data_IF_650496144180
#
_entry.id   IF_650496144180
#
_cell.length_a   1.000
_cell.length_b   1.000
_cell.length_c   1.000
_cell.angle_alpha   90.00
_cell.angle_beta   90.00
_cell.angle_gamma   90.00
#
_symmetry.space_group_name_H-M   'P 1'
#
loop_
_entity.id
_entity.type
_entity.pdbx_description
1 polymer ?
#
# COMPACT_ATOMS: atom_id res chain seq x y z
N UNK A 1 -6.08 5.18 12.19
CA UNK A 1 -5.06 4.65 12.14
C UNK A 1 -3.76 5.26 12.92
N UNK A 2 -2.91 4.61 13.38
CA UNK A 2 -1.33 4.93 13.61
C UNK A 2 -0.55 5.19 12.98
N UNK A 3 0.11 5.87 12.17
CA UNK A 3 1.15 5.79 11.03
C UNK A 3 2.63 6.46 11.71
N UNK A 4 3.55 5.67 11.04
CA UNK A 4 4.80 6.74 11.45
C UNK A 4 5.85 6.55 10.42
N UNK A 5 6.79 6.87 9.99
CA UNK A 5 7.67 6.98 9.17
C UNK A 5 9.02 5.91 9.43
N UNK A 6 9.59 5.68 8.36
CA UNK A 6 10.31 4.51 8.30
C UNK A 6 11.44 4.13 9.47
N UNK A 7 11.93 5.40 10.00
CA UNK A 7 12.99 5.54 11.15
C UNK A 7 11.79 4.94 12.41
N UNK A 8 10.97 4.72 12.60
CA UNK A 8 10.25 4.83 13.51
C UNK A 8 9.44 5.99 13.98
N UNK A 9 9.82 7.34 13.66
CA UNK A 9 9.07 8.29 14.23
C UNK A 9 7.60 8.38 13.61
N UNK A 10 6.40 8.59 14.99
CA UNK A 10 5.05 8.82 14.46
C UNK A 10 4.96 9.57 13.81
N UNK A 11 3.53 9.68 13.31
CA UNK A 11 2.89 10.33 12.34
C UNK A 11 1.63 11.44 12.89
N UNK A 12 1.84 11.98 13.81
CA UNK A 12 1.13 12.38 14.74
C UNK A 12 -0.30 12.80 13.87
N UNK A 13 -0.60 13.48 12.68
CA UNK A 13 -1.57 14.26 12.07
C UNK A 13 -1.99 13.12 10.97
N UNK A 14 -3.65 13.23 11.10
CA UNK A 14 -4.54 12.47 10.24
C UNK A 14 -3.93 12.23 8.45
N UNK A 15 -3.98 11.09 8.39
CA UNK A 15 -2.72 10.54 7.59
C UNK A 15 -2.67 11.55 6.04
N UNK A 16 -4.10 11.94 5.53
CA UNK A 16 -4.72 12.87 4.56
C UNK A 16 -3.50 14.51 4.63
N UNK A 17 -3.57 14.28 5.67
CA UNK A 17 -2.90 15.93 5.95
C UNK A 17 -1.02 15.61 5.92
N UNK A 18 -0.64 14.27 6.43
CA UNK A 18 0.94 14.22 6.31
C UNK A 18 1.10 13.81 5.12
N UNK A 19 0.49 13.37 4.44
CA UNK A 19 0.67 13.17 2.32
C UNK A 19 0.52 14.40 2.14
N UNK A 20 -0.21 15.07 2.30
CA UNK A 20 -0.72 16.31 1.83
C UNK A 20 1.00 17.66 1.64
N UNK A 21 1.33 17.55 3.38
CA UNK A 21 2.09 17.62 3.80
C UNK A 21 3.24 17.38 3.31
N UNK A 22 3.49 16.03 2.80
CA UNK A 22 4.67 15.22 1.98
C UNK A 22 4.83 15.50 0.54
N UNK A 23 3.90 15.76 0.16
CA UNK A 23 3.66 16.28 -1.38
C UNK A 23 3.98 17.80 -1.46
N UNK A 24 3.15 18.32 -0.67
CA UNK A 24 3.79 19.87 -0.91
C UNK A 24 5.82 19.80 -0.77
N UNK A 25 6.15 19.49 0.11
CA UNK A 25 7.54 19.75 0.47
C UNK A 25 8.42 19.18 -0.56
N UNK A 26 7.95 18.11 -1.05
CA UNK A 26 8.74 17.40 -1.97
C UNK A 26 8.68 17.97 -3.49
N UNK A 27 7.82 18.80 -3.99
CA UNK A 27 7.06 19.37 -4.88
C UNK A 27 7.60 20.62 -4.91
N UNK A 28 8.06 21.67 -3.92
CA UNK A 28 8.76 22.81 -3.32
C UNK A 28 9.88 22.44 -3.67
N UNK A 29 11.05 21.08 -3.30
CA UNK A 29 11.89 20.59 -3.62
C UNK A 29 12.36 20.54 -4.94
N UNK A 30 11.60 20.64 -6.11
CA UNK A 30 11.77 20.49 -7.44
C UNK A 30 11.40 18.98 -7.88
N UNK A 31 10.92 17.82 -7.03
CA UNK A 31 10.92 16.61 -7.29
C UNK A 31 8.74 16.09 -7.48
N UNK A 32 9.40 15.37 -8.74
CA UNK A 32 8.62 15.01 -9.37
C UNK A 32 8.04 13.27 -8.57
N UNK A 33 6.79 12.98 -7.97
CA UNK A 33 6.47 12.11 -7.33
C UNK A 33 5.46 10.72 -7.92
N UNK A 34 5.93 9.95 -7.52
CA UNK A 34 5.02 8.66 -7.99
C UNK A 34 5.05 8.17 -6.37
N UNK A 35 3.56 7.90 -6.04
CA UNK A 35 2.94 7.01 -5.18
C UNK A 35 2.31 5.66 -4.93
N UNK A 36 2.90 4.93 -4.21
CA UNK A 36 2.69 3.35 -4.42
C UNK A 36 1.94 3.00 -3.01
N UNK A 37 0.95 2.19 -2.90
CA UNK A 37 0.21 1.91 -1.40
C UNK A 37 0.22 0.31 -1.92
N UNK A 38 0.82 -0.32 -0.50
CA UNK A 38 0.35 -1.59 -0.54
C UNK A 38 0.51 -2.06 0.82
N UNK A 39 -0.30 -3.62 0.69
CA UNK A 39 -0.37 -3.76 2.26
C UNK A 39 0.30 -5.65 2.47
N UNK A 40 1.03 -6.20 3.04
CA UNK A 40 1.61 -7.30 3.40
C UNK A 40 0.88 -8.24 4.98
N UNK A 41 1.09 -9.35 5.05
CA UNK A 41 0.52 -9.87 6.42
C UNK A 41 1.76 -10.71 6.50
N UNK A 42 1.66 -10.92 7.84
CA UNK A 42 2.81 -12.21 8.52
C UNK A 42 1.98 -12.49 9.67
N UNK A 43 1.52 -14.27 9.81
CA UNK A 43 1.19 -15.07 10.62
C UNK A 43 2.08 -15.29 11.83
N UNK A 44 2.16 -14.81 13.13
CA UNK A 44 2.97 -15.00 14.34
C UNK A 44 2.20 -15.78 15.33
N UNK A 45 1.98 -17.18 15.08
CA UNK A 45 1.45 -17.66 16.09
C UNK A 45 -0.34 -17.98 16.30
N UNK A 46 -1.21 -17.10 17.20
CA UNK A 46 -2.25 -17.04 16.89
C UNK A 46 -2.79 -15.55 16.17
N UNK A 47 -1.96 -14.86 16.15
CA UNK A 47 -2.06 -13.32 15.67
C UNK A 47 -1.19 -12.90 14.15
N UNK A 48 -2.36 -12.85 13.28
CA UNK A 48 -1.85 -11.75 11.99
C UNK A 48 -1.78 -10.94 12.03
N UNK A 49 -0.69 -10.05 11.97
CA UNK A 49 0.17 -8.79 11.62
C UNK A 49 -0.12 -8.59 10.13
N UNK A 50 -0.86 -7.14 9.86
CA UNK A 50 -0.57 -6.81 8.64
C UNK A 50 0.45 -5.07 8.16
N UNK A 51 0.72 -4.93 7.61
CA UNK A 51 1.46 -3.69 7.49
C UNK A 51 0.96 -3.08 6.05
N UNK A 52 0.31 -1.60 6.27
CA UNK A 52 0.25 -1.06 5.02
C UNK A 52 0.78 0.11 5.00
N UNK A 53 1.71 0.20 3.83
CA UNK A 53 2.80 1.33 3.16
C UNK A 53 2.13 2.35 2.41
N UNK A 54 2.73 3.47 2.56
CA UNK A 54 2.42 4.48 1.66
C UNK A 54 4.23 4.93 1.11
N UNK A 55 4.16 4.45 -0.43
CA UNK A 55 5.80 4.75 -0.78
C UNK A 55 5.46 5.81 -1.74
N UNK A 56 6.52 6.71 -1.16
CA UNK A 56 6.49 8.32 -1.95
C UNK A 56 8.19 7.84 -2.95
N UNK A 57 7.57 7.79 -4.54
CA UNK A 57 9.09 7.48 -4.85
C UNK A 57 9.53 9.31 -5.74
N UNK A 58 10.55 9.78 -5.56
CA UNK A 58 10.70 10.82 -6.10
C UNK A 58 11.66 10.81 -7.64
N UNK A 59 11.52 10.48 -9.04
CA UNK A 59 12.01 10.27 -9.81
C UNK A 59 13.22 10.35 -9.75
N UNK A 60 14.18 9.10 -9.87
CA UNK A 60 15.76 9.54 -10.02
C UNK A 60 16.65 9.68 -8.48
N UNK A 61 15.62 9.74 -7.53
CA UNK A 61 16.13 10.66 -6.43
C UNK A 61 15.87 9.23 -5.15
N UNK A 62 15.31 8.32 -4.95
CA UNK A 62 14.93 6.96 -4.33
C UNK A 62 13.60 7.52 -3.86
N UNK A 63 12.83 7.35 -2.40
CA UNK A 63 11.76 7.32 -1.92
C UNK A 63 11.90 7.61 -0.35
N UNK A 64 10.79 8.03 0.08
CA UNK A 64 10.40 7.13 1.53
C UNK A 64 9.07 6.49 1.93
N UNK A 65 8.52 6.23 2.90
CA UNK A 65 7.25 5.86 3.00
C UNK A 65 7.12 6.45 4.75
N UNK A 66 5.40 5.95 4.48
CA UNK A 66 4.54 5.83 5.83
C UNK A 66 4.07 4.44 5.98
N UNK A 67 3.93 3.95 7.00
CA UNK A 67 3.98 3.02 7.63
C UNK A 67 2.77 2.65 8.67
N UNK A 68 1.63 1.65 8.49
CA UNK A 68 0.80 1.44 9.61
C UNK A 68 1.01 0.17 9.55
N UNK A 69 0.76 -0.49 10.95
CA UNK A 69 0.78 -1.39 11.17
C UNK A 69 -1.17 -2.11 12.40
N UNK A 70 -1.20 -3.09 11.66
CA UNK A 70 -2.35 -3.98 12.77
C UNK A 70 -2.35 -5.31 13.00
N UNK A 71 -2.71 -5.21 14.36
CA UNK A 71 -2.67 -6.82 14.85
C UNK A 71 -4.06 -7.45 14.86
N UNK A 72 -4.31 -8.75 14.62
CA UNK A 72 -5.77 -9.22 14.92
C UNK A 72 -5.43 -10.86 14.97
N UNK A 73 -6.65 -11.49 15.66
CA UNK A 73 -6.81 -12.94 16.37
C UNK A 73 -7.26 -13.41 15.30
N UNK A 74 -8.40 -12.46 14.37
CA UNK A 74 -8.98 -13.32 13.36
C UNK A 74 -8.09 -14.61 12.56
N UNK A 75 -8.34 -15.69 12.75
CA UNK A 75 -7.92 -16.33 11.56
C UNK A 75 -8.50 -16.32 10.11
N UNK A 76 -7.21 -16.01 9.60
CA UNK A 76 -7.43 -16.15 7.98
C UNK A 76 -7.09 -17.22 7.12
N UNK A 77 -7.69 -17.96 6.20
CA UNK A 77 -7.15 -19.06 5.02
C UNK A 77 -6.53 -17.64 4.12
N UNK A 78 -5.55 -18.41 3.77
CA UNK A 78 -4.24 -17.88 2.68
C UNK A 78 -5.41 -16.88 2.03
N UNK A 79 -6.41 -17.40 1.36
CA UNK A 79 -7.02 -16.62 -0.19
C UNK A 79 -7.73 -15.30 0.66
N UNK A 80 -8.37 -15.06 2.32
CA UNK A 80 -9.00 -14.21 2.89
C UNK A 80 -7.56 -13.34 3.22
N UNK A 81 -6.60 -14.18 3.70
CA UNK A 81 -5.59 -12.71 3.84
C UNK A 81 -5.14 -11.55 2.61
N UNK A 82 -5.14 -12.48 1.49
CA UNK A 82 -4.74 -11.91 0.37
C UNK A 82 -5.93 -10.74 -0.04
N UNK A 83 -7.06 -11.49 0.17
CA UNK A 83 -7.81 -10.34 -0.24
C UNK A 83 -8.26 -9.39 0.79
N UNK A 84 -7.62 -9.49 1.90
CA UNK A 84 -7.79 -7.82 3.19
C UNK A 84 -6.17 -7.37 2.87
N UNK A 85 -5.66 -7.82 2.43
CA UNK A 85 -4.11 -7.10 1.89
C UNK A 85 -4.80 -6.09 1.15
N UNK A 86 -5.31 -6.62 -0.29
CA UNK A 86 -5.65 -5.58 -1.24
C UNK A 86 -7.30 -4.61 -0.78
N UNK A 87 -8.14 -5.12 0.24
CA UNK A 87 -8.77 -4.07 0.65
C UNK A 87 -8.40 -2.98 1.33
N UNK A 88 -7.61 -3.46 2.64
CA UNK A 88 -6.34 -2.85 3.26
C UNK A 88 -5.67 -1.51 2.49
N UNK A 89 -5.28 -1.89 1.18
CA UNK A 89 -4.13 -0.94 0.37
C UNK A 89 -5.63 0.00 -0.38
N UNK A 90 -6.67 -0.43 -0.82
CA UNK A 90 -7.77 0.42 -1.99
C UNK A 90 -7.98 1.11 -0.26
N UNK A 91 -8.52 0.48 0.45
CA UNK A 91 -9.08 1.72 1.72
C UNK A 91 -8.19 3.20 1.81
N UNK A 92 -6.93 2.78 1.78
CA UNK A 92 -6.00 4.01 2.10
C UNK A 92 -5.67 4.65 0.72
N UNK A 93 -5.85 4.21 -0.46
CA UNK A 93 -6.18 4.59 -2.33
C UNK A 93 -6.90 5.46 -2.04
N UNK A 94 -8.36 5.24 -1.86
CA UNK A 94 -9.57 5.89 -1.62
C UNK A 94 -10.08 7.26 -0.72
N UNK A 95 -9.21 6.86 0.40
CA UNK A 95 -8.59 7.79 1.31
C UNK A 95 -8.36 9.30 0.45
N UNK A 96 -7.23 8.49 0.23
CA UNK A 96 -5.97 9.36 -0.48
C UNK A 96 -6.44 9.98 -1.70
N UNK A 97 -7.34 9.50 -2.58
CA UNK A 97 -7.41 9.62 -4.15
C UNK A 97 -7.74 11.12 -4.63
N UNK A 98 -8.59 11.75 -3.87
CA UNK A 98 -8.69 13.54 -4.61
C UNK A 98 -7.57 14.10 -4.04
N UNK A 99 -6.72 13.73 -3.09
CA UNK A 99 -5.82 14.81 -2.54
C UNK A 99 -4.08 14.57 -4.05
N UNK A 100 -4.16 13.05 -4.25
CA UNK A 100 -3.40 12.79 -5.85
C UNK A 100 -4.21 13.34 -6.69
N UNK A 101 -5.17 13.44 -7.31
CA UNK A 101 -6.35 14.04 -7.91
C UNK A 101 -5.69 15.71 -8.10
N UNK A 102 -6.07 16.80 -7.29
CA UNK A 102 -4.91 17.78 -6.97
C UNK A 102 -4.37 18.06 -6.83
N UNK A 103 -3.23 17.64 -6.70
CA UNK A 103 -1.41 17.86 -6.86
C UNK A 103 -1.53 17.30 -8.42
N UNK A 104 -1.93 16.47 -8.97
CA UNK A 104 -1.69 16.00 -10.26
C UNK A 104 -0.30 14.89 -9.96
N UNK A 105 -0.35 13.89 -8.91
CA UNK A 105 0.42 12.75 -8.55
C UNK A 105 -0.18 11.35 -8.77
N UNK A 106 1.08 11.34 -9.80
CA UNK A 106 0.46 9.20 -10.07
C UNK A 106 -0.03 8.56 -8.55
N UNK A 107 -0.99 8.01 -8.75
CA UNK A 107 -1.20 6.82 -7.57
C UNK A 107 -0.79 5.34 -8.43
N UNK A 108 -0.29 4.16 -7.76
CA UNK A 108 -0.89 2.91 -8.05
C UNK A 108 -1.12 1.92 -6.95
N UNK A 109 -1.99 1.25 -6.88
CA UNK A 109 -2.10 0.11 -6.04
C UNK A 109 -1.20 -0.91 -5.81
N UNK A 110 -0.27 -1.38 -4.97
CA UNK A 110 0.74 -2.74 -5.29
C UNK A 110 0.18 -3.44 -4.43
N UNK A 111 -0.23 -4.65 -4.84
CA UNK A 111 -0.64 -5.70 -4.52
C UNK A 111 0.04 -7.52 -4.52
N UNK A 112 1.00 -8.13 -3.80
CA UNK A 112 1.84 -9.25 -3.41
C UNK A 112 1.48 -10.34 -4.09
N UNK A 113 1.04 -10.37 -5.22
CA UNK A 113 -0.15 -11.78 -5.59
C UNK A 113 0.90 -11.92 -7.14
N UNK A 114 1.49 -13.15 -7.43
CA UNK A 114 1.34 -14.04 -8.92
C UNK A 114 0.75 -13.84 -9.46
N UNK A 115 0.67 -14.01 -10.54
CA UNK A 115 -0.38 -13.08 -11.79
C UNK A 115 -0.38 -14.81 -12.79
N UNK A 116 0.56 -15.78 -12.20
CA UNK A 116 0.54 -17.22 -12.80
C UNK A 116 -0.95 -17.90 -12.58
N UNK A 117 -1.29 -18.66 -13.02
CA UNK A 117 -2.88 -19.23 -12.83
C UNK A 117 -2.42 -20.42 -12.62
N UNK A 118 -1.60 -21.25 -12.13
CA UNK A 118 -0.82 -22.29 -11.58
C UNK A 118 -0.90 -21.55 -9.96
N UNK A 119 -1.53 -20.51 -9.20
CA UNK A 119 -1.38 -20.26 -7.99
C UNK A 119 -2.89 -20.09 -7.68
N UNK A 120 -2.89 -20.88 -6.58
CA UNK A 120 -4.26 -20.77 -5.65
C UNK A 120 -4.52 -19.50 -5.28
N UNK A 121 -3.88 -18.44 -5.38
CA UNK A 121 -4.62 -17.11 -5.37
C UNK A 121 -5.15 -16.61 -6.60
N UNK A 122 -5.08 -16.94 -7.64
CA UNK A 122 -5.09 -16.41 -8.85
C UNK A 122 -7.09 -15.90 -9.11
N UNK A 123 -7.52 -16.96 -8.69
CA UNK A 123 -9.35 -16.94 -8.99
C UNK A 123 -9.67 -15.66 -8.65
N UNK A 124 -9.45 -15.78 -7.07
CA UNK A 124 -10.44 -14.69 -6.41
C UNK A 124 -9.27 -13.22 -6.49
N UNK A 125 -8.57 -13.35 -7.27
CA UNK A 125 -7.75 -11.81 -8.08
C UNK A 125 -8.61 -11.78 -8.99
N UNK A 126 -8.89 -12.00 -10.10
CA UNK A 126 -9.63 -11.41 -10.83
C UNK A 126 -10.53 -10.91 -10.92
N UNK A 127 -11.80 -11.01 -9.80
CA UNK A 127 -12.56 -10.52 -9.07
C UNK A 127 -12.32 -9.05 -8.42
N UNK A 128 -11.47 -9.59 -7.94
CA UNK A 128 -10.76 -8.18 -7.00
C UNK A 128 -10.08 -7.52 -8.01
N UNK A 129 -9.40 -7.65 -8.62
CA UNK A 129 -9.16 -7.02 -9.77
C UNK A 129 -9.72 -6.09 -10.91
N UNK A 130 -10.53 -6.83 -11.04
CA UNK A 130 -12.03 -5.87 -11.99
C UNK A 130 -12.17 -4.96 -11.39
N UNK A 131 -12.97 -5.52 -10.19
CA UNK A 131 -13.27 -4.26 -9.01
C UNK A 131 -12.34 -2.75 -9.37
N UNK A 132 -11.14 -3.41 -9.05
CA UNK A 132 -10.16 -2.04 -8.92
C UNK A 132 -10.16 -1.54 -9.95
N UNK A 133 -9.45 -1.98 -11.14
CA UNK A 133 -9.66 -1.45 -12.40
C UNK A 133 -11.25 -0.58 -12.86
N UNK A 134 -12.24 -1.28 -11.83
CA UNK A 134 -13.48 -0.41 -12.11
C UNK A 134 -13.45 1.19 -11.57
N UNK A 135 -12.91 0.99 -10.67
CA UNK A 135 -12.67 2.27 -9.83
C UNK A 135 -11.82 3.34 -10.26
N UNK A 136 -10.92 2.98 -11.40
CA UNK A 136 -10.18 3.35 -11.93
C UNK A 136 -8.62 4.02 -11.49
N UNK A 137 -8.11 3.02 -10.41
CA UNK A 137 -7.08 2.76 -9.51
C UNK A 137 -6.03 2.09 -10.87
N UNK A 138 -4.50 2.42 -10.78
CA UNK A 138 -3.50 2.03 -11.73
C UNK A 138 -3.30 1.16 -10.79
N UNK A 139 -3.10 -0.09 -11.35
CA UNK A 139 -2.93 -1.49 -10.33
C UNK A 139 -1.54 -2.44 -10.88
N UNK A 140 -0.87 -2.91 -9.98
CA UNK A 140 0.70 -3.27 -10.21
C UNK A 140 0.55 -4.83 -9.10
N UNK A 141 0.75 -5.79 -9.67
CA UNK A 141 1.20 -7.34 -9.49
C UNK A 141 3.05 -7.52 -9.33
N UNK A 142 2.91 -8.62 -8.92
CA UNK A 142 4.44 -9.08 -8.99
C UNK A 142 4.95 -9.19 -10.67
N UNK A 143 6.07 -9.05 -10.72
CA UNK A 143 7.00 -8.42 -10.02
C UNK A 143 7.19 -6.90 -9.90
N UNK A 144 6.00 -6.23 -9.95
CA UNK A 144 6.12 -4.24 -10.49
C UNK A 144 5.79 -3.99 -9.30
N UNK A 145 4.69 -4.76 -7.80
CA UNK A 145 4.61 -4.45 -6.78
C UNK A 145 5.12 -4.55 -5.81
N UNK A 146 6.25 -4.11 -5.54
CA UNK A 146 7.31 -3.37 -4.87
C UNK A 146 6.60 -3.16 -3.52
N UNK A 147 5.93 -2.26 -3.55
CA UNK A 147 5.41 -1.82 -1.92
C UNK A 147 5.00 -2.60 -0.89
N UNK A 148 4.19 -3.61 -1.54
CA UNK A 148 3.38 -4.78 -1.01
C UNK A 148 4.75 -5.48 -0.68
N UNK A 149 4.84 -5.92 -1.79
CA UNK A 149 6.44 -7.25 -1.80
C UNK A 149 7.55 -7.13 -0.88
N UNK A 150 7.94 -5.93 -0.75
CA UNK A 150 9.08 -5.77 -0.50
C UNK A 150 8.98 -4.42 0.87
N UNK A 151 8.53 -3.77 0.46
CA UNK A 151 8.40 -2.25 1.36
C UNK A 151 7.36 -3.14 2.62
N UNK A 152 6.40 -3.24 2.35
CA UNK A 152 5.48 -3.81 3.84
C UNK A 152 5.71 -5.50 4.24
N UNK A 153 6.21 -5.96 3.21
CA UNK A 153 7.01 -7.52 4.24
C UNK A 153 8.28 -6.95 5.09
N UNK A 154 8.81 -5.90 4.62
CA UNK A 154 10.15 -5.88 5.47
C UNK A 154 9.80 -5.14 6.55
N UNK A 155 8.50 -4.88 7.05
CA UNK A 155 7.81 -4.25 8.34
C UNK A 155 7.60 -5.31 9.04
N UNK A 156 6.38 -6.61 8.27
CA UNK A 156 6.16 -7.64 9.24
C UNK A 156 7.07 -8.72 9.41
N UNK A 157 7.98 -8.87 8.97
CA UNK A 157 8.84 -10.11 8.51
C UNK A 157 9.54 -9.77 9.48
#
# INVERSE_FOLDING_TARGET
>A
MRWRKFNGDPIDLPIIHAVENAIKRETAAGFRLKVCIGTDSQVKGKETEFATVIVFLREGHGGFMFIHNEKTRQQFTIKERMLMEVAKSIEIAYELCNLFTVYNVDMEVHADINTNPHFKSNDALKEAMGYILGMGFAFKAKPEAFASSSCANKVVN
#
